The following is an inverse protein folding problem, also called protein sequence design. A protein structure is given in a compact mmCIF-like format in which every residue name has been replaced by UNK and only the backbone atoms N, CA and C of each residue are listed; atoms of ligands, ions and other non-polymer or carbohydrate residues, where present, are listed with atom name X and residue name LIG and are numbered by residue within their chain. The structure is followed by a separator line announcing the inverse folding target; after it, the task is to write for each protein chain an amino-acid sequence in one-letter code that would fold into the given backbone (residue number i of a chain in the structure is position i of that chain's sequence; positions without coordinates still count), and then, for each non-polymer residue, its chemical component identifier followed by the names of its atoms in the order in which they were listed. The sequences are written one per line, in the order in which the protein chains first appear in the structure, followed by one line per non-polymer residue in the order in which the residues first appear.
data_IF_203603195645
#
_entry.id   IF_203603195645
#
_cell.length_a   1.000
_cell.length_b   1.000
_cell.length_c   1.000
_cell.angle_alpha   90.00
_cell.angle_beta   90.00
_cell.angle_gamma   90.00
#
_symmetry.space_group_name_H-M   'P 1'
#
loop_
_entity.id
_entity.type
_entity.pdbx_description
1 polymer ?
#
# COMPACT_ATOMS: atom_id res chain seq x y z
N UNK A 1 15.09 12.25 -0.14
CA UNK A 1 13.40 11.76 -0.14
C UNK A 1 12.52 11.98 -1.32
N UNK A 2 12.51 13.31 -1.68
CA UNK A 2 11.61 14.20 -2.54
C UNK A 2 11.35 13.45 -4.13
N UNK A 3 13.30 12.51 -4.58
CA UNK A 3 12.74 11.87 -5.66
C UNK A 3 12.14 10.33 -5.41
N UNK A 4 12.86 9.77 -4.05
CA UNK A 4 11.99 8.29 -4.18
C UNK A 4 10.59 8.44 -4.13
N UNK A 5 9.94 9.42 -3.23
CA UNK A 5 8.63 9.92 -3.46
C UNK A 5 7.65 10.25 -5.29
N UNK A 6 8.57 10.49 -5.35
CA UNK A 6 8.31 11.20 -6.84
C UNK A 6 8.35 9.63 -8.31
N UNK A 7 8.96 9.02 -7.81
CA UNK A 7 9.58 8.05 -8.45
C UNK A 7 8.07 6.64 -8.05
N UNK A 8 7.93 6.84 -6.46
CA UNK A 8 7.08 5.67 -6.18
C UNK A 8 5.50 5.95 -6.54
N UNK A 9 5.12 7.32 -6.93
CA UNK A 9 4.04 8.31 -7.58
C UNK A 9 4.10 7.61 -9.05
N UNK A 10 5.10 8.00 -9.75
CA UNK A 10 5.06 7.28 -10.95
C UNK A 10 4.72 5.72 -11.12
N UNK A 11 5.37 5.14 -10.35
CA UNK A 11 5.51 3.49 -10.51
C UNK A 11 4.23 2.93 -9.97
N UNK A 12 3.22 3.76 -9.13
CA UNK A 12 2.10 3.49 -9.12
C UNK A 12 0.62 4.38 -10.00
N UNK A 13 1.02 5.19 -11.05
CA UNK A 13 0.60 5.49 -12.13
C UNK A 13 -0.48 6.96 -11.28
N UNK A 14 -0.11 7.37 -9.97
CA UNK A 14 -0.33 8.71 -9.21
C UNK A 14 -0.16 10.01 -9.99
N UNK A 15 -1.40 10.64 -9.76
CA UNK A 15 -0.78 12.05 -10.39
C UNK A 15 -0.13 12.72 -9.79
N UNK A 16 1.00 13.58 -10.15
CA UNK A 16 1.91 14.53 -9.57
C UNK A 16 1.58 16.31 -10.14
N UNK A 17 1.08 16.93 -9.27
CA UNK A 17 0.83 17.79 -9.55
C UNK A 17 2.13 18.27 -10.24
N UNK A 18 2.79 19.25 -11.20
CA UNK A 18 3.61 19.98 -11.65
C UNK A 18 3.74 21.84 -12.11
N UNK A 19 2.28 22.15 -11.38
CA UNK A 19 2.37 23.75 -11.62
C UNK A 19 3.03 24.16 -10.09
N UNK A 20 3.10 25.93 -10.54
CA UNK A 20 3.61 26.36 -9.51
C UNK A 20 2.82 26.65 -8.18
N UNK A 21 3.36 25.84 -6.68
CA UNK A 21 2.36 26.64 -5.65
C UNK A 21 1.48 25.50 -5.50
N UNK A 22 0.66 24.39 -6.73
CA UNK A 22 -0.04 23.28 -6.60
C UNK A 22 0.30 22.22 -5.88
N UNK A 23 0.11 22.19 -4.60
CA UNK A 23 0.64 21.18 -3.57
C UNK A 23 0.49 19.88 -4.08
N UNK A 24 1.12 18.94 -3.90
CA UNK A 24 1.35 17.38 -3.67
C UNK A 24 1.07 16.91 -2.40
N UNK A 25 0.31 16.15 -1.94
CA UNK A 25 0.09 15.76 -0.50
C UNK A 25 0.21 14.38 0.24
N UNK A 26 1.28 13.90 0.35
CA UNK A 26 1.63 12.50 0.62
C UNK A 26 1.90 11.82 2.13
N UNK A 27 1.03 11.20 2.38
CA UNK A 27 1.36 10.49 3.76
C UNK A 27 2.02 9.41 3.55
N UNK A 28 3.38 8.58 4.06
CA UNK A 28 3.92 7.28 4.57
C UNK A 28 3.80 7.02 5.54
N UNK A 29 2.64 5.87 5.36
CA UNK A 29 2.89 4.71 6.31
C UNK A 29 3.97 4.46 7.22
N UNK A 30 4.53 4.39 8.17
CA UNK A 30 5.70 3.44 8.41
C UNK A 30 5.36 2.03 8.51
N UNK A 31 6.47 0.96 8.48
CA UNK A 31 6.29 -0.33 8.22
C UNK A 31 6.12 -1.01 9.99
N UNK A 32 6.18 0.14 10.59
CA UNK A 32 6.13 -0.72 12.20
C UNK A 32 5.19 -0.43 12.65
N UNK A 33 4.68 -1.49 13.58
CA UNK A 33 3.26 -1.46 14.25
C UNK A 33 3.58 -0.63 15.21
N UNK A 34 3.31 0.33 15.43
CA UNK A 34 3.69 1.27 16.55
C UNK A 34 2.66 2.41 17.02
N UNK A 35 1.46 1.36 17.87
CA UNK A 35 0.20 2.48 18.61
C UNK A 35 1.00 3.26 19.62
N UNK A 36 0.19 4.56 19.18
CA UNK A 36 0.28 5.87 19.93
C UNK A 36 1.73 6.88 19.56
N UNK A 37 2.47 6.62 18.49
CA UNK A 37 3.36 7.64 17.69
C UNK A 37 3.32 8.04 16.79
N UNK A 38 3.70 8.80 16.65
CA UNK A 38 3.89 10.10 15.04
C UNK A 38 5.46 9.38 14.37
N UNK A 39 5.32 8.35 13.85
CA UNK A 39 5.97 6.76 13.18
C UNK A 39 5.90 7.61 11.65
N UNK A 40 5.08 8.43 11.31
CA UNK A 40 5.07 8.36 9.63
C UNK A 40 5.69 9.72 9.34
N UNK A 41 5.17 10.01 8.08
CA UNK A 41 5.29 11.13 7.70
C UNK A 41 4.41 11.95 6.49
N UNK A 42 4.41 13.03 6.73
CA UNK A 42 3.60 13.75 5.67
C UNK A 42 4.64 14.40 4.80
N UNK A 43 4.91 14.00 3.15
CA UNK A 43 5.58 14.90 2.46
C UNK A 43 4.91 15.84 1.40
N UNK A 44 4.71 17.29 1.75
CA UNK A 44 4.37 18.15 0.91
C UNK A 44 5.40 18.90 -0.06
N UNK A 45 5.23 18.88 -1.39
CA UNK A 45 6.03 19.10 -2.41
C UNK A 45 5.34 19.84 -3.51
N UNK A 46 5.92 20.73 -3.89
CA UNK A 46 5.08 21.85 -4.96
C UNK A 46 6.33 22.32 -5.51
N UNK A 47 6.12 22.99 -7.35
CA UNK A 47 7.46 24.18 -7.46
C UNK A 47 6.89 25.32 -7.32
N UNK A 48 8.30 25.97 -7.02
CA UNK A 48 7.72 27.57 -6.34
C UNK A 48 8.02 28.52 -7.90
N UNK A 49 7.57 29.63 -8.01
CA UNK A 49 7.52 30.10 -9.12
C UNK A 49 9.48 30.08 -10.52
N UNK A 50 10.11 30.12 -9.66
CA UNK A 50 11.31 29.56 -10.58
C UNK A 50 11.42 28.29 -11.03
N UNK A 51 10.09 27.59 -11.09
CA UNK A 51 10.03 26.16 -11.38
C UNK A 51 11.03 25.34 -10.74
N UNK A 52 11.43 25.67 -9.51
CA UNK A 52 12.45 24.93 -8.76
C UNK A 52 11.20 23.54 -7.77
N UNK A 53 11.98 22.61 -7.31
CA UNK A 53 11.17 21.96 -6.52
C UNK A 53 11.30 22.00 -4.79
N UNK A 54 10.40 22.19 -4.27
CA UNK A 54 10.29 22.87 -2.71
C UNK A 54 10.00 21.29 -2.04
N UNK A 55 10.33 21.22 -1.23
CA UNK A 55 9.48 19.94 -0.24
C UNK A 55 9.50 20.07 1.14
N UNK A 56 8.47 20.18 1.47
CA UNK A 56 8.39 19.44 3.71
C UNK A 56 8.00 18.15 3.79
N UNK A 57 8.53 18.00 4.98
CA UNK A 57 8.44 16.43 5.46
C UNK A 57 7.86 16.82 7.15
N UNK A 58 6.66 16.39 7.85
CA UNK A 58 5.96 16.63 8.92
C UNK A 58 5.75 15.48 9.77
N UNK A 59 6.52 15.15 10.74
CA UNK A 59 5.92 14.05 12.18
C UNK A 59 4.56 13.98 11.96
N UNK A 60 3.65 12.88 11.32
CA UNK A 60 2.60 12.83 11.88
C UNK A 60 2.40 11.12 12.20
N UNK A 61 0.91 10.61 12.07
CA UNK A 61 0.39 9.73 12.13
C UNK A 61 -0.83 9.40 11.44
N UNK A 62 -0.99 8.30 10.74
CA UNK A 62 -1.70 7.92 9.47
C UNK A 62 -2.37 6.75 10.46
N UNK A 63 -2.15 6.19 11.64
CA UNK A 63 -2.76 5.38 12.42
C UNK A 63 -3.81 5.87 13.21
N UNK A 64 -4.72 5.09 13.67
CA UNK A 64 -5.89 5.46 14.59
C UNK A 64 -4.69 5.07 16.37
N UNK A 65 -5.73 6.46 17.14
CA UNK A 65 -4.87 5.85 18.69
C UNK A 65 -5.68 5.32 19.51
N UNK A 66 -4.63 4.23 20.31
CA UNK A 66 -5.38 3.32 21.05
C UNK A 66 -6.24 3.49 21.74
N UNK A 67 -6.88 4.40 22.18
CA UNK A 67 -8.36 4.79 22.81
C UNK A 67 -9.28 4.15 21.84
N UNK A 68 -9.21 4.78 20.16
CA UNK A 68 -10.13 4.28 19.41
C UNK A 68 -10.17 2.94 18.96
N UNK A 69 -8.96 1.88 19.02
CA UNK A 69 -9.14 1.24 18.68
C UNK A 69 -9.69 -0.20 20.02
N UNK A 70 -9.71 0.66 20.95
CA UNK A 70 -10.28 0.18 22.05
C UNK A 70 -12.01 0.58 21.70
N UNK A 71 -11.65 1.31 21.65
CA UNK A 71 -13.55 1.96 21.97
C UNK A 71 -13.90 2.49 20.58
N UNK A 72 -14.08 1.34 19.86
CA UNK A 72 -14.90 2.06 18.12
C UNK A 72 -15.98 2.75 18.23
N UNK A 73 -16.45 3.79 17.43
CA UNK A 73 -17.41 4.28 17.59
C UNK A 73 -18.07 3.78 15.64
N UNK A 74 -17.75 3.17 15.57
CA UNK A 74 -18.41 2.05 14.18
C UNK A 74 -18.66 0.89 14.82
N UNK A 75 -20.11 0.15 14.43
CA UNK A 75 -19.95 -1.28 14.85
C UNK A 75 -19.20 -2.12 14.08
N UNK A 76 -18.43 -1.42 12.80
CA UNK A 76 -17.25 -2.88 11.87
C UNK A 76 -15.94 -2.08 12.69
N UNK A 77 -15.67 -1.44 13.57
CA UNK A 77 -14.23 -1.43 14.16
C UNK A 77 -13.98 0.22 13.41
N UNK A 78 -12.45 0.68 14.07
CA UNK A 78 -11.65 1.47 13.45
C UNK A 78 -11.63 1.86 12.11
N UNK A 79 -11.80 3.45 11.64
CA UNK A 79 -10.84 3.58 10.28
C UNK A 79 -9.82 3.58 9.94
N UNK A 80 -8.93 2.98 8.87
CA UNK A 80 -7.73 2.69 8.94
C UNK A 80 -7.95 3.38 7.28
N UNK A 81 -7.07 4.48 6.94
CA UNK A 81 -7.66 5.03 5.57
C UNK A 81 -6.55 3.83 4.72
N UNK A 82 -7.36 3.65 3.60
CA UNK A 82 -6.72 2.38 2.35
C UNK A 82 -5.78 3.65 1.91
N UNK A 83 -4.14 2.72 1.94
CA UNK A 83 -3.58 3.06 0.80
C UNK A 83 -3.93 3.50 -0.80
N UNK A 84 -3.39 4.62 -1.28
CA UNK A 84 -4.18 4.80 -2.74
C UNK A 84 -4.14 6.71 -2.80
N UNK A 85 -4.58 7.11 -4.05
CA UNK A 85 -4.43 8.43 -3.86
C UNK A 85 -5.69 8.83 -4.11
N UNK A 86 -6.28 9.80 -3.59
CA UNK A 86 -7.76 9.89 -3.21
C UNK A 86 -7.62 11.86 -4.16
N UNK A 87 -7.56 11.64 -5.46
CA UNK A 87 -7.55 13.09 -6.08
C UNK A 87 -8.73 13.63 -5.68
N UNK A 88 -8.53 15.24 -5.49
CA UNK A 88 -9.61 16.27 -4.86
C UNK A 88 -10.27 15.32 -4.08
N UNK A 89 -9.87 15.22 -3.11
CA UNK A 89 -10.99 14.65 -1.68
C UNK A 89 -10.63 15.47 -0.54
N UNK A 90 -9.80 16.27 -0.67
CA UNK A 90 -10.00 17.11 0.45
C UNK A 90 -9.44 18.67 0.64
N UNK A 91 -10.71 19.49 1.07
CA UNK A 91 -10.53 20.99 1.16
C UNK A 91 -10.19 21.78 2.31
N UNK A 92 -9.97 23.03 2.40
CA UNK A 92 -9.62 23.78 3.61
C UNK A 92 -11.06 23.81 4.16
N UNK A 93 -11.44 23.07 5.53
CA UNK A 93 -12.68 23.67 5.83
C UNK A 93 -12.51 23.46 7.77
N UNK A 94 -13.43 23.43 7.95
CA UNK A 94 -13.47 23.38 9.79
C UNK A 94 -13.48 22.49 10.27
N UNK A 95 -12.09 21.90 11.35
CA UNK A 95 -12.30 20.48 11.90
C UNK A 95 -13.05 20.58 13.33
N UNK A 96 -13.79 20.06 13.24
CA UNK A 96 -14.79 20.24 14.82
C UNK A 96 -15.39 21.26 14.96
N UNK A 97 -16.04 22.17 13.86
CA UNK A 97 -15.93 23.32 14.23
C UNK A 97 -15.27 24.55 14.87
N UNK A 98 -14.29 24.19 15.06
CA UNK A 98 -12.98 24.64 15.81
C UNK A 98 -11.65 25.44 15.30
N UNK A 99 -11.63 24.90 14.13
CA UNK A 99 -10.00 25.24 13.44
C UNK A 99 -10.23 24.53 11.84
N UNK A 100 -9.61 25.89 11.08
CA UNK A 100 -9.29 25.19 9.98
C UNK A 100 -8.80 24.08 9.62
N UNK A 101 -8.73 23.32 9.24
CA UNK A 101 -7.82 22.10 8.79
C UNK A 101 -7.99 21.29 7.30
N UNK A 102 -7.67 20.72 6.74
CA UNK A 102 -8.13 19.75 5.53
C UNK A 102 -9.21 18.86 5.86
N UNK A 103 -10.09 19.19 5.34
CA UNK A 103 -11.23 18.18 6.14
C UNK A 103 -11.61 17.26 4.88
N UNK A 104 -12.41 16.12 4.73
CA UNK A 104 -12.44 15.07 3.54
C UNK A 104 -13.95 15.89 3.27
N UNK A 105 -14.09 15.65 1.68
CA UNK A 105 -15.17 16.66 0.80
C UNK A 105 -15.84 15.41 -0.29
N UNK A 106 -14.70 14.39 -0.23
CA UNK A 106 -15.01 13.01 -1.49
C UNK A 106 -14.92 12.06 -0.34
N UNK A 107 -15.68 10.68 -1.31
CA UNK A 107 -15.34 9.09 -0.72
C UNK A 107 -13.87 9.16 -1.19
N UNK A 108 -13.54 8.87 0.36
CA UNK A 108 -12.56 7.37 0.53
C UNK A 108 -12.72 6.42 0.84
N UNK A 109 -11.41 5.72 0.77
CA UNK A 109 -11.69 3.99 1.33
C UNK A 109 -11.19 3.51 2.38
N UNK A 110 -11.68 3.59 3.50
CA UNK A 110 -10.96 2.87 4.42
C UNK A 110 -11.10 1.30 4.43
N UNK A 111 -10.28 0.81 4.73
CA UNK A 111 -10.37 -0.54 5.98
C UNK A 111 -11.02 -0.69 7.50
N UNK A 112 -11.78 -1.37 7.26
CA UNK A 112 -12.36 -1.53 9.22
C UNK A 112 -12.15 -3.15 8.84
N UNK A 113 -11.96 -3.49 10.68
CA UNK A 113 -11.57 -4.58 11.11
C UNK A 113 -12.25 -4.97 12.43
N UNK A 114 -13.84 -5.67 12.34
CA UNK A 114 -14.33 -6.00 13.59
C UNK A 114 -13.61 -6.58 14.49
N UNK A 115 -12.92 -7.44 14.51
CA UNK A 115 -12.50 -8.45 15.17
C UNK A 115 -10.86 -7.88 16.39
N UNK A 116 -12.16 -7.51 17.62
CA UNK A 116 -11.30 -7.26 18.33
C UNK A 116 -10.08 -7.35 19.12
N UNK A 117 -9.30 -7.23 19.43
CA UNK A 117 -8.07 -7.75 19.75
C UNK A 117 -6.40 -6.45 20.25
N UNK A 118 -6.95 -5.40 20.07
CA UNK A 118 -5.98 -4.34 20.04
C UNK A 118 -4.88 -4.25 18.77
N UNK A 119 -4.87 -5.09 18.39
CA UNK A 119 -3.51 -5.56 16.95
C UNK A 119 -4.58 -5.84 16.05
N UNK A 120 -4.49 -4.71 15.23
CA UNK A 120 -5.50 -4.51 13.70
C UNK A 120 -4.23 -5.95 13.51
N UNK A 121 -4.82 -6.93 13.02
CA UNK A 121 -4.97 -7.76 12.12
C UNK A 121 -4.45 -8.01 10.61
N UNK A 122 -3.49 -6.98 10.89
CA UNK A 122 -3.23 -6.51 8.98
C UNK A 122 -3.63 -7.53 8.02
N UNK A 123 -2.87 -9.23 8.71
CA UNK A 123 -2.72 -10.17 8.18
C UNK A 123 -4.09 -10.74 7.52
N UNK A 124 -5.41 -10.45 8.39
CA UNK A 124 -6.47 -11.84 8.40
C UNK A 124 -8.19 -11.16 7.83
N UNK A 125 -7.99 -9.10 8.15
CA UNK A 125 -9.29 -9.12 8.27
C UNK A 125 -9.62 -7.72 7.83
N UNK A 126 -10.17 -6.99 6.70
CA UNK A 126 -10.63 -5.54 6.88
C UNK A 126 -11.28 -5.58 5.73
N UNK A 127 -12.85 -5.04 5.62
CA UNK A 127 -13.86 -5.20 4.39
C UNK A 127 -13.15 -3.21 4.08
N UNK A 128 -13.29 -3.40 2.91
CA UNK A 128 -13.10 -2.01 2.34
C UNK A 128 -14.49 -1.22 2.63
N UNK A 129 -14.59 -0.07 2.78
CA UNK A 129 -15.84 0.74 3.03
C UNK A 129 -15.60 2.00 2.86
N UNK A 130 -16.13 2.79 1.75
CA UNK A 130 -16.08 3.51 0.71
C UNK A 130 -17.09 4.77 0.88
N UNK A 131 -16.63 5.97 1.93
CA UNK A 131 -17.67 7.14 1.59
C UNK A 131 -17.15 8.31 2.62
N UNK A 132 -18.00 9.37 3.28
CA UNK A 132 -17.61 10.08 3.77
C UNK A 132 -17.63 10.00 6.09
N UNK A 133 -16.26 9.91 5.89
CA UNK A 133 -15.76 9.66 7.21
C UNK A 133 -15.33 10.31 8.06
N UNK A 134 -15.35 11.92 7.67
CA UNK A 134 -14.17 12.50 8.53
C UNK A 134 -13.07 12.59 8.44
N UNK A 135 -12.17 12.19 7.36
CA UNK A 135 -10.61 11.80 7.20
C UNK A 135 -9.80 13.16 7.13
N UNK A 136 -9.97 13.65 8.07
CA UNK A 136 -8.95 14.95 8.09
C UNK A 136 -7.74 15.25 8.36
N UNK A 137 -6.77 16.17 8.07
CA UNK A 137 -5.38 16.40 7.93
C UNK A 137 -5.28 17.31 9.42
N UNK A 138 -5.28 17.03 10.18
CA UNK A 138 -5.16 18.51 11.13
C UNK A 138 -4.04 17.88 12.25
N UNK A 139 -4.15 18.80 13.49
CA UNK A 139 -3.21 18.89 14.51
C UNK A 139 -3.11 18.25 15.52
N UNK A 140 -2.13 17.79 16.37
CA UNK A 140 -2.48 16.70 17.55
C UNK A 140 -2.63 18.12 18.47
N UNK A 141 -2.45 19.22 18.51
CA UNK A 141 -2.12 20.25 20.21
C UNK A 141 -3.00 21.67 19.40
N UNK A 142 -2.68 22.34 20.51
CA UNK A 142 -3.19 23.68 20.28
C UNK A 142 -1.69 24.35 19.54
N UNK A 143 -0.67 23.97 20.95
CA UNK A 143 0.17 24.58 21.35
C UNK A 143 1.48 23.74 21.03
N UNK A 144 2.85 24.15 20.55
CA UNK A 144 3.98 22.90 20.32
C UNK A 144 3.50 21.78 19.71
N UNK A 145 4.15 20.52 20.31
CA UNK A 145 4.37 19.45 19.67
C UNK A 145 3.96 17.94 20.44
N UNK A 146 3.01 17.74 20.42
CA UNK A 146 2.67 15.88 21.21
C UNK A 146 3.48 15.15 20.75
N UNK A 147 3.86 14.19 21.69
CA UNK A 147 5.10 13.38 21.77
C UNK A 147 4.13 12.10 21.73
N UNK A 148 2.47 12.31 21.89
CA UNK A 148 2.03 11.38 21.70
C UNK A 148 0.38 11.42 20.82
N UNK A 149 -0.41 10.15 20.40
CA UNK A 149 -1.58 10.36 19.42
C UNK A 149 -2.73 10.45 20.35
N UNK A 150 -2.66 9.92 21.64
CA UNK A 150 -3.80 9.34 22.43
C UNK A 150 -5.21 8.80 21.64
N UNK A 151 -6.15 9.97 22.03
CA UNK A 151 -7.01 9.94 20.91
C UNK A 151 -7.35 10.87 20.33
N UNK A 152 -6.54 11.17 19.44
CA UNK A 152 -6.50 12.04 18.38
C UNK A 152 -6.86 12.48 17.26
N UNK A 153 -7.21 10.75 16.62
CA UNK A 153 -7.86 10.32 15.45
C UNK A 153 -8.56 8.99 15.77
N UNK A 154 -9.06 8.83 15.25
CA UNK A 154 -10.26 7.71 14.63
C UNK A 154 -10.37 7.08 13.63
N UNK A 155 -9.07 7.70 12.63
CA UNK A 155 -8.28 7.57 11.08
C UNK A 155 -8.34 8.77 10.45
N UNK A 156 -7.94 9.58 11.28
CA UNK A 156 -7.59 11.38 9.98
C UNK A 156 -5.87 11.12 10.34
N UNK A 157 -5.48 11.84 9.49
CA UNK A 157 -3.76 12.18 9.49
C UNK A 157 -3.64 13.51 10.52
N UNK A 158 -2.60 12.80 11.48
CA UNK A 158 -2.41 14.09 11.99
C UNK A 158 -0.69 14.36 13.02
N UNK A 159 -0.66 15.99 12.75
CA UNK A 159 0.80 16.36 12.77
C UNK A 159 0.84 16.43 14.15
N UNK A 160 2.06 15.96 14.55
CA UNK A 160 2.82 16.34 15.75
C UNK A 160 2.72 17.71 16.07
N UNK A 161 3.27 18.22 15.31
CA UNK A 161 3.44 19.89 15.64
C UNK A 161 2.63 21.06 15.28
N UNK A 162 1.87 21.88 15.98
CA UNK A 162 0.99 22.98 15.57
C UNK A 162 2.29 24.10 14.55
N UNK A 163 3.55 24.05 14.88
CA UNK A 163 3.79 25.09 13.92
C UNK A 163 4.08 24.49 12.58
N UNK A 164 4.60 23.71 12.04
CA UNK A 164 4.50 22.02 10.96
C UNK A 164 2.82 22.63 10.05
N UNK A 165 1.80 22.28 11.02
CA UNK A 165 0.42 22.50 10.49
C UNK A 165 -0.18 23.70 10.25
N UNK A 166 0.71 24.92 10.75
CA UNK A 166 0.46 26.12 10.82
C UNK A 166 1.22 26.10 9.13
N UNK A 167 2.43 25.79 8.77
CA UNK A 167 2.87 25.86 7.74
C UNK A 167 1.74 25.11 6.28
N UNK A 168 1.89 23.51 6.81
CA UNK A 168 0.76 23.19 5.78
C UNK A 168 -0.63 24.05 5.23
N UNK A 169 -1.01 24.85 6.52
CA UNK A 169 -2.29 25.33 6.26
C UNK A 169 -2.04 26.94 5.42
N UNK A 170 -0.57 27.40 5.47
CA UNK A 170 -0.54 28.61 4.50
C UNK A 170 0.15 28.03 3.33
N UNK A 171 0.79 27.02 2.74
CA UNK A 171 0.72 26.38 2.15
C UNK A 171 -0.69 25.70 1.23
N UNK A 172 -1.42 25.14 1.93
CA UNK A 172 -2.78 25.52 1.43
C UNK A 172 -3.69 26.79 1.00
N UNK A 173 -3.40 27.52 2.06
CA UNK A 173 -4.49 28.83 1.55
C UNK A 173 -3.64 29.49 0.24
N UNK A 174 -2.70 29.45 -0.34
CA UNK A 174 -1.59 29.61 -1.49
C UNK A 174 -1.75 28.51 -2.33
N UNK A 175 -2.19 27.53 -2.32
CA UNK A 175 -2.84 26.71 -3.75
C UNK A 175 -4.47 26.91 -4.05
N UNK A 176 -5.26 27.55 -2.65
CA UNK A 176 -6.33 27.51 -2.78
C UNK A 176 -6.62 28.53 -3.58
N UNK A 177 -6.25 29.51 -3.41
CA UNK A 177 -6.01 31.03 -3.83
C UNK A 177 -5.78 30.85 -6.08
N UNK A 178 -5.09 30.28 -6.12
CA UNK A 178 -4.35 29.99 -7.58
C UNK A 178 -5.35 28.95 -8.04
N UNK A 179 -5.45 27.46 -7.52
CA UNK A 179 -6.07 26.29 -8.25
C UNK A 179 -7.82 26.19 -7.58
N UNK A 180 -8.56 26.56 -6.57
CA UNK A 180 -9.61 26.42 -5.86
C UNK A 180 -9.27 25.33 -4.38
N UNK A 181 -10.81 25.27 -3.73
CA UNK A 181 -10.30 24.95 -2.89
C UNK A 181 -10.12 22.78 -2.68
N UNK A 182 -9.40 22.42 -3.52
CA UNK A 182 -9.66 21.15 -3.63
C UNK A 182 -8.05 20.70 -3.29
N UNK A 183 -8.02 19.47 -2.93
CA UNK A 183 -6.37 19.11 -2.67
C UNK A 183 -6.78 17.17 -2.67
N UNK A 184 -5.19 16.85 -3.57
CA UNK A 184 -5.24 15.20 -3.40
C UNK A 184 -4.55 14.88 -2.03
N UNK A 185 -4.98 13.90 -2.08
CA UNK A 185 -4.43 12.83 -0.42
C UNK A 185 -3.86 11.99 -1.16
N UNK A 186 -2.36 11.70 -0.51
CA UNK A 186 -1.96 10.36 -1.25
C UNK A 186 -1.49 9.69 0.23
N UNK A 187 -1.81 8.45 -0.16
CA UNK A 187 -1.20 7.25 1.42
C UNK A 187 -0.50 6.34 0.56
N UNK A 188 0.68 6.19 0.94
CA UNK A 188 1.76 5.13 0.65
C UNK A 188 2.00 4.07 1.98
N UNK A 189 1.48 3.06 1.84
CA UNK A 189 1.97 2.11 2.89
C UNK A 189 3.29 0.88 2.37
N UNK A 190 3.90 1.44 3.21
CA UNK A 190 5.14 0.52 3.88
C UNK A 190 4.41 -1.11 4.06
N UNK A 191 3.20 -1.53 5.06
CA UNK A 191 3.55 -2.55 5.54
C UNK A 191 2.32 -3.57 4.28
N UNK A 192 1.42 -2.81 3.35
CA UNK A 192 0.81 -3.13 2.18
C UNK A 192 1.84 -3.68 0.95
N UNK A 193 2.97 -2.94 0.92
CA UNK A 193 3.69 -3.29 -0.06
C UNK A 193 4.82 -4.71 0.25
N UNK A 194 5.35 -4.76 2.12
CA UNK A 194 6.06 -6.37 2.25
C UNK A 194 4.86 -7.33 2.11
N UNK A 195 3.78 -7.34 2.43
CA UNK A 195 2.85 -8.02 2.26
C UNK A 195 2.49 -8.64 0.55
N UNK A 196 2.32 -7.41 -0.09
CA UNK A 196 2.30 -8.11 -1.77
C UNK A 196 3.46 -8.72 -2.19
N UNK A 197 4.79 -8.10 -1.96
CA UNK A 197 5.57 -8.94 -2.40
C UNK A 197 6.25 -10.65 -1.53
N UNK A 198 5.74 -10.53 -0.28
CA UNK A 198 5.46 -11.82 0.67
C UNK A 198 4.54 -13.61 -0.52
N UNK A 199 3.46 -12.15 -0.12
CA UNK A 199 2.71 -13.32 -0.82
C UNK A 199 2.51 -13.40 -2.83
N UNK A 200 3.35 -12.58 -3.29
CA UNK A 200 3.67 -12.65 -4.52
C UNK A 200 4.88 -14.12 -4.80
N UNK A 201 5.34 -13.84 -3.75
CA UNK A 201 7.03 -14.71 -3.87
C UNK A 201 6.21 -16.18 -3.43
N UNK A 202 5.08 -16.24 -2.42
CA UNK A 202 4.66 -17.38 -1.61
C UNK A 202 4.13 -18.48 -2.85
N UNK A 203 3.26 -17.44 -3.48
CA UNK A 203 2.40 -18.00 -4.82
C UNK A 203 3.32 -18.55 -5.85
N UNK A 204 4.59 -17.68 -5.74
CA UNK A 204 5.15 -18.16 -7.29
C UNK A 204 5.78 -19.41 -6.65
N UNK A 205 6.22 -19.67 -5.73
CA UNK A 205 6.80 -21.08 -4.81
C UNK A 205 6.24 -21.74 -5.21
N UNK A 206 4.51 -21.85 -4.73
CA UNK A 206 3.77 -22.77 -4.40
C UNK A 206 3.72 -23.05 -6.34
N UNK A 207 3.29 -22.28 -7.26
CA UNK A 207 3.11 -22.75 -8.44
C UNK A 207 4.14 -23.00 -8.99
N UNK A 208 5.18 -22.86 -8.76
CA UNK A 208 6.81 -23.25 -9.34
C UNK A 208 7.19 -25.15 -8.58
N UNK A 209 6.76 -25.26 -7.00
CA UNK A 209 6.51 -26.62 -6.75
C UNK A 209 5.47 -27.43 -7.02
N UNK A 210 4.12 -26.98 -7.43
CA UNK A 210 3.52 -27.47 -8.29
C UNK A 210 4.13 -28.09 -9.80
N UNK A 211 4.47 -27.26 -10.04
CA UNK A 211 5.24 -27.86 -11.30
C UNK A 211 6.17 -28.55 -11.97
N UNK A 212 6.48 -28.24 -10.94
CA UNK A 212 8.31 -29.38 -10.62
C UNK A 212 7.15 -30.61 -10.11
N UNK A 213 6.40 -31.15 -9.19
CA UNK A 213 5.74 -32.41 -9.00
C UNK A 213 5.06 -32.92 -9.97
N UNK A 214 4.13 -31.79 -10.81
CA UNK A 214 3.64 -32.09 -12.14
C UNK A 214 4.84 -32.85 -13.31
N UNK A 215 6.30 -32.02 -13.58
CA UNK A 215 6.98 -32.61 -13.80
C UNK A 215 7.41 -33.75 -13.75
N UNK A 216 8.03 -34.18 -12.88
CA UNK A 216 8.59 -35.13 -11.98
C UNK A 216 7.57 -36.71 -12.22
N UNK A 217 5.84 -36.15 -11.96
CA UNK A 217 5.54 -37.27 -12.24
C UNK A 217 5.22 -37.99 -13.75
N UNK A 218 5.36 -36.52 -14.79
CA UNK A 218 5.16 -36.83 -16.28
C UNK A 218 6.58 -38.28 -16.69
N UNK A 219 7.41 -37.46 -16.11
CA UNK A 219 8.58 -38.34 -16.62
C UNK A 219 8.97 -39.09 -15.70
N UNK A 220 8.34 -40.01 -14.51
CA UNK A 220 8.07 -40.94 -14.02
C UNK A 220 6.93 -42.09 -15.65
N UNK A 221 6.02 -41.26 -15.83
CA UNK A 221 5.27 -42.12 -16.67
C UNK A 221 5.48 -42.03 -17.98
N UNK A 222 6.38 -41.58 -18.40
CA UNK A 222 7.21 -41.73 -19.93
C UNK A 222 7.97 -42.89 -20.01
N UNK A 223 8.47 -42.50 -18.61
CA UNK A 223 9.96 -43.57 -18.36
C UNK A 223 9.24 -45.11 -18.27
N UNK A 224 8.17 -45.30 -17.53
CA UNK A 224 7.22 -46.83 -17.36
C UNK A 224 6.38 -47.03 -19.03
N UNK A 225 6.40 -46.02 -19.59
CA UNK A 225 5.56 -46.20 -20.70
C UNK A 225 6.60 -46.41 -22.26
N UNK A 226 8.10 -46.26 -21.81
CA UNK A 226 8.83 -46.51 -22.41
C UNK A 226 9.34 -48.03 -22.31
N UNK A 227 9.61 -48.02 -20.76
CA UNK A 227 9.55 -49.66 -20.58
C UNK A 227 8.79 -50.70 -20.59
N UNK A 228 7.63 -50.29 -20.77
CA UNK A 228 6.36 -51.16 -21.31
C UNK A 228 6.70 -51.37 -22.84
N UNK A 229 6.44 -50.17 -23.57
CA UNK A 229 6.56 -50.52 -25.56
C UNK A 229 8.22 -51.16 -25.26
N UNK A 230 9.21 -51.34 -24.99
CA UNK A 230 10.30 -52.35 -24.88
C UNK A 230 10.36 -53.51 -24.60
N UNK A 231 9.04 -54.32 -23.66
CA UNK A 231 9.01 -55.29 -23.54
C UNK A 231 8.49 -55.99 -24.46
N UNK A 232 7.78 -55.64 -25.72
CA UNK A 232 6.51 -55.82 -26.86
C UNK A 232 7.58 -56.04 -28.00
N UNK A 233 8.77 -57.19 -28.01
CA UNK A 233 8.78 -58.17 -29.69
C UNK A 233 9.68 -59.32 -28.99
N UNK A 234 8.98 -60.68 -29.40
CA UNK A 234 9.63 -61.71 -29.28
C UNK A 234 10.79 -61.81 -30.46
N UNK A 235 12.16 -62.39 -29.63
CA UNK A 235 13.26 -62.58 -30.51
C UNK A 235 12.64 -63.72 -31.53
N UNK A 236 12.11 -63.66 -32.45
CA UNK A 236 12.08 -64.92 -33.05
C UNK A 236 13.73 -65.60 -32.97
N UNK A 237 13.57 -66.59 -33.30
CA UNK A 237 15.00 -67.70 -33.28
C UNK A 237 14.93 -68.80 -34.32
N UNK A 238 14.86 -68.73 -35.09
CA UNK A 238 15.38 -70.14 -36.21
C UNK A 238 15.58 -69.59 -37.13
N UNK A 239 16.81 -70.53 -37.03
CA UNK A 239 17.53 -70.77 -38.09
C UNK A 239 18.22 -70.05 -39.44
N UNK A 240 19.48 -69.68 -39.36
CA UNK A 240 20.89 -69.79 -39.56
C UNK A 240 20.84 -71.11 -41.48
N UNK A 241 21.58 -70.56 -42.73
CA UNK A 241 22.01 -71.47 -43.45
C UNK A 241 22.22 -70.99 -44.60
N UNK A 242 23.45 -70.48 -44.53
CA UNK A 242 24.84 -70.73 -45.67
C UNK A 242 24.46 -69.69 -46.77
N UNK A 243 25.90 -68.34 -46.67
CA UNK A 243 26.51 -68.25 -48.08
C UNK A 243 27.93 -69.16 -48.03
N UNK A 244 27.76 -70.12 -48.77
CA UNK A 244 28.70 -70.78 -49.48
C UNK A 244 29.85 -69.55 -50.01
N UNK A 245 31.10 -69.79 -49.57
CA UNK A 245 31.98 -68.68 -50.16
C UNK A 245 32.83 -70.14 -51.60
N UNK A 246 33.02 -70.15 -53.04
CA UNK A 246 34.04 -70.40 -53.50
C UNK A 246 34.00 -69.76 -55.26
N UNK A 247 34.75 -69.13 -55.57
CA UNK A 247 35.06 -69.26 -57.21
C UNK A 247 34.88 -70.46 -57.76
N UNK A 248 34.23 -69.98 -59.28
CA UNK A 248 34.70 -70.59 -60.75
C UNK A 248 33.52 -70.33 -61.34
#
# INVERSE_FOLDING_TARGET
MLNNAKQILKAKGYVVYQRPWELNIIAFRSRHLRTNAFDDWLIVFYRNDAGKWVYHHFPCTTDPGQYWLNNPMHPKGTAFLKAGQYVNSHAIGMHKASYEALVQVKPVTVIRDYDRGGLFNWFSSGYPDTGLFGINVHRATANGTSVLVDNYSAGCMVLASSTDFALLTKLARIHKNLYGNRFTLTLIDYRDRRKRMLSTVAWGAALASTAWVGYQLYENETIKEYKKGSIGRPRDTRRIGNRQMAKM
#
